data_IF_366397075896
#
_entry.id   IF_366397075896
#
_cell.length_a   1.000
_cell.length_b   1.000
_cell.length_c   1.000
_cell.angle_alpha   90.00
_cell.angle_beta   90.00
_cell.angle_gamma   90.00
#
_symmetry.space_group_name_H-M   'P 1'
#
loop_
_entity.id
_entity.type
_entity.pdbx_description
1 polymer ?
#
# COMPACT_ATOMS: atom_id res chain seq x y z
N UNK A 1 39.77 -18.58 5.75
CA UNK A 1 38.88 -17.20 5.36
C UNK A 1 37.46 -17.28 6.22
N UNK A 2 37.19 -16.76 7.12
CA UNK A 2 36.25 -16.92 7.76
C UNK A 2 35.23 -15.69 7.55
N UNK A 3 34.13 -16.86 7.34
CA UNK A 3 32.56 -15.95 6.80
C UNK A 3 32.17 -14.87 7.73
N UNK A 4 31.71 -14.17 7.79
CA UNK A 4 31.44 -12.22 8.42
C UNK A 4 29.73 -13.21 8.79
N UNK A 5 29.44 -13.62 9.75
CA UNK A 5 27.82 -14.25 10.04
C UNK A 5 27.43 -12.86 11.10
N UNK A 6 26.36 -12.04 9.25
CA UNK A 6 25.39 -11.17 9.69
C UNK A 6 24.39 -12.04 11.26
N UNK A 7 24.51 -11.32 12.16
CA UNK A 7 23.46 -11.44 13.31
C UNK A 7 21.91 -10.98 12.85
N UNK A 8 20.93 -12.58 13.41
CA UNK A 8 19.54 -11.72 12.70
C UNK A 8 19.28 -10.87 13.95
N UNK A 9 18.90 -9.65 12.91
CA UNK A 9 18.38 -8.05 13.58
C UNK A 9 19.44 -7.42 13.66
N UNK A 10 20.58 -7.41 13.05
CA UNK A 10 21.43 -6.70 12.61
C UNK A 10 21.06 -5.72 11.94
N UNK A 11 20.49 -4.53 11.92
CA UNK A 11 19.83 -3.52 10.84
C UNK A 11 21.44 -3.50 10.01
N UNK A 12 21.22 -4.29 7.97
CA UNK A 12 22.23 -4.10 7.27
C UNK A 12 22.71 -1.85 7.54
N UNK A 13 23.11 -1.82 8.16
CA UNK A 13 24.04 -0.69 7.55
C UNK A 13 25.17 -0.20 6.55
N UNK A 14 24.44 0.31 5.33
CA UNK A 14 24.99 0.82 3.97
C UNK A 14 24.71 -0.21 3.45
N UNK A 15 23.38 -0.91 3.15
CA UNK A 15 22.84 -1.44 2.10
C UNK A 15 21.70 -0.46 1.60
N UNK A 16 22.41 0.10 0.13
CA UNK A 16 21.17 1.19 -0.51
C UNK A 16 20.04 0.49 -1.00
N UNK A 17 19.89 -0.47 -1.32
CA UNK A 17 18.73 -1.20 -1.78
C UNK A 17 17.57 -1.74 -0.22
N UNK A 18 18.35 -1.48 1.12
CA UNK A 18 17.36 -1.88 2.01
C UNK A 18 17.16 -0.31 2.26
N UNK A 19 17.86 0.70 2.01
CA UNK A 19 17.13 2.06 2.44
C UNK A 19 16.51 2.45 1.10
N UNK A 20 16.18 2.15 -0.18
CA UNK A 20 15.27 2.39 -1.03
C UNK A 20 13.97 1.63 -0.74
N UNK A 21 13.94 0.38 -0.15
CA UNK A 21 12.65 -0.09 0.68
C UNK A 21 12.08 0.24 1.57
N UNK A 22 13.16 1.17 2.43
CA UNK A 22 12.39 1.41 3.59
C UNK A 22 11.69 2.70 3.09
N UNK A 23 12.55 3.68 2.26
CA UNK A 23 12.13 5.24 1.75
C UNK A 23 10.50 4.52 0.79
N UNK A 24 10.81 3.83 0.26
CA UNK A 24 9.59 3.16 -0.97
C UNK A 24 8.25 2.73 0.17
N UNK A 25 8.43 2.37 1.25
CA UNK A 25 7.53 2.17 2.69
C UNK A 25 7.13 3.78 2.79
N UNK A 26 7.67 4.42 3.25
CA UNK A 26 7.75 6.00 3.66
C UNK A 26 6.62 6.84 2.29
N UNK A 27 6.43 6.84 1.35
CA UNK A 27 5.55 7.16 0.16
C UNK A 27 4.67 8.38 1.14
N UNK A 28 5.44 9.90 0.93
CA UNK A 28 4.90 10.53 2.16
C UNK A 28 3.46 11.13 1.80
N UNK A 29 3.03 11.14 0.31
CA UNK A 29 2.10 11.94 -0.04
C UNK A 29 0.93 10.96 0.23
N UNK A 30 0.58 9.49 0.48
CA UNK A 30 -0.53 8.58 0.83
C UNK A 30 -0.79 8.10 2.38
N UNK A 31 -2.50 8.55 2.82
CA UNK A 31 -2.15 8.16 4.13
C UNK A 31 -3.19 6.53 3.85
N UNK A 32 -3.40 6.08 4.52
CA UNK A 32 -4.75 4.44 5.27
C UNK A 32 -5.75 5.31 5.48
N UNK A 33 -6.59 4.82 4.79
CA UNK A 33 -8.08 4.71 5.11
C UNK A 33 -8.87 3.85 5.24
N UNK A 34 -9.25 3.69 6.83
CA UNK A 34 -10.09 2.19 7.24
C UNK A 34 -11.34 2.59 7.01
N UNK A 35 -12.03 2.22 6.19
CA UNK A 35 -13.71 1.88 6.29
C UNK A 35 -14.74 1.02 6.98
N UNK A 36 -15.55 1.06 7.26
CA UNK A 36 -16.29 -0.01 7.76
C UNK A 36 -18.10 -0.12 6.95
N UNK A 37 -17.84 -1.11 6.42
CA UNK A 37 -19.44 -0.98 5.29
C UNK A 37 -19.38 -2.58 5.60
N UNK A 38 -21.11 -2.49 4.84
CA UNK A 38 -21.52 -3.29 5.15
C UNK A 38 -21.04 -4.65 3.71
N UNK A 39 -21.24 -5.95 4.58
CA UNK A 39 -20.74 -7.22 3.12
C UNK A 39 -21.39 -7.03 2.11
N UNK A 40 -22.43 -6.80 1.72
CA UNK A 40 -23.06 -6.68 0.68
C UNK A 40 -22.59 -5.58 -0.15
N UNK A 41 -22.41 -4.41 0.54
CA UNK A 41 -21.21 -2.98 -0.49
C UNK A 41 -20.26 -3.69 -0.55
N UNK A 42 -19.40 -4.06 0.30
CA UNK A 42 -18.12 -4.65 0.04
C UNK A 42 -18.06 -5.38 -1.13
N UNK A 43 -18.96 -6.39 -1.23
CA UNK A 43 -19.11 -7.15 -2.38
C UNK A 43 -19.11 -6.48 -3.64
N UNK A 44 -20.41 -5.48 -3.73
CA UNK A 44 -20.49 -4.99 -4.47
C UNK A 44 -19.45 -4.02 -5.22
N UNK A 45 -19.06 -3.21 -4.28
CA UNK A 45 -17.60 -2.67 -4.77
C UNK A 45 -16.82 -3.13 -5.16
N UNK A 46 -16.45 -4.71 -5.08
CA UNK A 46 -15.21 -5.61 -5.24
C UNK A 46 -15.55 -5.82 -6.68
N UNK A 47 -16.82 -6.55 -7.17
CA UNK A 47 -17.35 -6.62 -8.11
C UNK A 47 -16.88 -5.16 -9.26
N UNK A 48 -17.72 -4.71 -9.06
CA UNK A 48 -17.57 -3.27 -10.38
C UNK A 48 -16.24 -2.95 -10.39
N UNK A 49 -15.20 -3.25 -9.56
CA UNK A 49 -13.76 -2.95 -9.64
C UNK A 49 -12.95 -4.33 -10.47
N UNK A 50 -13.69 -5.52 -10.40
CA UNK A 50 -13.22 -6.64 -11.37
C UNK A 50 -13.68 -5.80 -12.34
N UNK A 51 -15.29 -5.80 -12.78
CA UNK A 51 -15.96 -5.90 -14.05
C UNK A 51 -14.97 -4.33 -15.20
N UNK A 52 -14.15 -3.45 -13.96
CA UNK A 52 -13.24 -2.56 -14.97
C UNK A 52 -11.91 -2.37 -14.74
N UNK A 53 -11.69 -3.86 -14.69
CA UNK A 53 -10.27 -4.04 -14.04
C UNK A 53 -9.25 -3.29 -13.18
N UNK A 54 -9.93 -3.07 -12.60
CA UNK A 54 -8.86 -2.03 -11.49
C UNK A 54 -9.19 -2.55 -10.12
N UNK A 55 -8.32 -2.23 -9.43
CA UNK A 55 -8.09 -2.45 -7.90
C UNK A 55 -9.44 -1.53 -7.00
N UNK A 56 -9.99 -2.02 -6.12
CA UNK A 56 -11.19 -1.82 -5.19
C UNK A 56 -10.40 0.02 -5.01
N UNK A 57 -9.34 -0.20 -3.90
CA UNK A 57 -8.72 1.14 -3.93
C UNK A 57 -8.51 2.01 -4.92
N UNK A 58 -8.23 2.02 -6.26
CA UNK A 58 -7.90 2.53 -7.30
C UNK A 58 -9.51 3.26 -7.37
N UNK A 59 -10.54 2.61 -7.70
CA UNK A 59 -11.82 2.85 -7.86
C UNK A 59 -12.56 3.73 -6.56
N UNK A 60 -12.34 3.20 -5.53
CA UNK A 60 -12.29 4.63 -3.87
C UNK A 60 -11.84 5.74 -4.07
N UNK A 61 -9.98 5.79 -4.56
CA UNK A 61 -9.40 6.88 -4.90
C UNK A 61 -10.23 7.61 -5.58
N UNK A 62 -10.56 7.55 -6.57
CA UNK A 62 -10.92 8.48 -7.95
C UNK A 62 -12.42 8.50 -7.48
N UNK A 63 -13.31 7.96 -6.74
CA UNK A 63 -14.71 8.97 -6.16
C UNK A 63 -14.22 9.37 -4.94
N UNK A 64 -13.24 9.75 -4.41
CA UNK A 64 -13.12 10.04 -3.25
C UNK A 64 -11.89 11.66 -3.99
N UNK A 65 -11.53 11.29 -4.83
CA UNK A 65 -10.96 12.68 -5.59
C UNK A 65 -11.97 13.36 -5.99
N UNK A 66 -13.13 12.50 -6.63
CA UNK A 66 -14.14 13.65 -6.99
C UNK A 66 -15.27 13.96 -5.92
N UNK A 67 -15.32 13.46 -5.33
CA UNK A 67 -15.75 13.92 -3.92
C UNK A 67 -15.04 15.16 -3.00
N UNK A 68 -14.24 14.87 -2.65
CA UNK A 68 -13.33 16.28 -2.41
C UNK A 68 -12.96 17.31 -2.78
N UNK A 69 -12.78 17.24 -4.07
CA UNK A 69 -12.59 18.10 -5.29
C UNK A 69 -13.25 19.44 -5.55
N UNK A 70 -14.67 18.70 -5.51
CA UNK A 70 -16.35 19.06 -5.38
C UNK A 70 -17.28 20.10 -4.17
#
# INVERSE_FOLDING_TARGET
MSGKRIGIGARPLADPQAEAWIRQGAALDSARLTLNVTSSLHTRIKLTAFERGVTMAEMLREVLKQQATS
#
